data_IF_536459968787
#
_entry.id   IF_536459968787
#
_cell.length_a   1.000
_cell.length_b   1.000
_cell.length_c   1.000
_cell.angle_alpha   90.00
_cell.angle_beta   90.00
_cell.angle_gamma   90.00
#
_symmetry.space_group_name_H-M   'P 1'
#
loop_
_entity.id
_entity.type
_entity.pdbx_description
1 polymer ?
#
# COMPACT_ATOMS: atom_id res chain seq x y z
N UNK A 1 -18.28 -0.20 -30.56
CA UNK A 1 -18.25 -0.01 -28.60
C UNK A 1 -17.18 -0.31 -29.03
N UNK A 2 -16.15 0.50 -28.09
CA UNK A 2 -14.84 0.40 -28.27
C UNK A 2 -14.56 -0.15 -26.78
N UNK A 3 -14.27 -1.26 -26.19
CA UNK A 3 -13.54 -1.98 -25.41
C UNK A 3 -12.45 -1.11 -24.94
N UNK A 4 -12.09 -0.39 -23.70
CA UNK A 4 -11.24 0.27 -23.94
C UNK A 4 -10.48 -0.36 -22.46
N UNK A 5 -9.74 -1.03 -22.47
CA UNK A 5 -8.72 -1.26 -21.82
C UNK A 5 -7.83 -0.65 -21.48
N UNK A 6 -8.60 -0.22 -20.19
CA UNK A 6 -7.92 0.45 -19.15
C UNK A 6 -6.64 -0.44 -18.40
N UNK A 7 -5.38 0.02 -18.47
CA UNK A 7 -4.43 -1.26 -18.16
C UNK A 7 -4.84 -1.28 -16.75
N UNK A 8 -4.91 -2.34 -16.17
CA UNK A 8 -4.72 -2.94 -14.89
C UNK A 8 -3.92 -2.39 -13.90
N UNK A 9 -3.36 -1.60 -13.02
CA UNK A 9 -2.76 -1.00 -12.49
C UNK A 9 -2.18 -2.32 -11.34
N UNK A 10 -1.12 -2.26 -11.36
CA UNK A 10 -0.91 -3.22 -9.78
C UNK A 10 -0.96 -2.69 -8.52
N UNK A 11 -1.00 -3.74 -7.65
CA UNK A 11 -2.15 -3.80 -6.46
C UNK A 11 -1.57 -2.48 -5.48
N UNK A 12 -2.17 -2.20 -4.50
CA UNK A 12 -2.51 -0.95 -3.35
C UNK A 12 -2.21 0.28 -3.87
N UNK A 13 -2.57 0.74 -5.23
CA UNK A 13 -2.47 2.74 -5.29
C UNK A 13 -2.48 3.54 -4.19
N UNK A 14 -2.01 4.64 -3.77
CA UNK A 14 -2.46 5.40 -3.26
C UNK A 14 -2.28 6.29 -4.89
N UNK A 15 -3.47 7.27 -5.09
CA UNK A 15 -3.61 8.50 -5.65
C UNK A 15 -3.61 9.89 -4.31
N UNK A 16 -2.82 10.65 -4.53
CA UNK A 16 -3.15 11.68 -3.90
C UNK A 16 -3.21 12.11 -2.34
N UNK A 17 -2.75 11.28 -1.83
CA UNK A 17 -2.37 10.42 -0.57
C UNK A 17 -3.78 9.52 -0.35
N UNK A 18 -4.30 9.28 -1.14
CA UNK A 18 -5.96 8.69 -0.71
C UNK A 18 -5.51 6.80 -1.27
N UNK A 19 -6.21 5.88 -0.42
CA UNK A 19 -5.67 4.78 -1.15
C UNK A 19 -6.85 4.70 -2.01
N UNK A 20 -6.67 4.18 -3.57
CA UNK A 20 -7.97 3.65 -4.52
C UNK A 20 -9.25 3.11 -4.21
N UNK A 21 -8.67 2.27 -3.73
CA UNK A 21 -9.61 1.23 -3.07
C UNK A 21 -10.61 1.73 -2.20
N UNK A 22 -10.25 2.96 -1.30
CA UNK A 22 -10.95 2.99 -0.46
C UNK A 22 -11.81 4.36 -0.93
N UNK A 23 -11.54 5.10 -2.28
CA UNK A 23 -12.04 5.88 -2.75
C UNK A 23 -13.05 5.50 -3.53
N UNK A 24 -12.84 3.97 -4.05
CA UNK A 24 -14.33 3.22 -4.35
C UNK A 24 -15.12 2.46 -3.63
N UNK A 25 -15.03 2.17 -2.41
CA UNK A 25 -15.55 1.37 -1.18
C UNK A 25 -16.77 2.61 -0.54
N UNK A 26 -17.73 1.58 -0.34
CA UNK A 26 -18.77 1.78 0.48
C UNK A 26 -18.46 1.19 1.51
N UNK A 27 -18.72 2.28 2.76
CA UNK A 27 -19.11 1.55 4.02
C UNK A 27 -20.46 1.35 4.62
N UNK A 28 -20.95 0.41 5.63
CA UNK A 28 -22.30 0.18 6.22
C UNK A 28 -21.76 0.45 7.29
N UNK A 29 -22.82 0.65 8.82
CA UNK A 29 -22.59 1.04 9.65
C UNK A 29 -22.12 -0.26 10.71
N UNK A 30 -22.55 -1.34 10.18
CA UNK A 30 -22.22 -2.84 10.82
C UNK A 30 -21.49 -3.46 9.86
N UNK A 31 -20.63 -3.12 8.89
CA UNK A 31 -19.91 -4.09 8.28
C UNK A 31 -18.45 -3.27 7.54
N UNK A 32 -17.25 -4.36 7.65
CA UNK A 32 -16.35 -4.04 6.96
C UNK A 32 -16.34 -3.20 5.43
N UNK A 33 -15.53 -2.22 5.51
CA UNK A 33 -15.72 -1.69 4.21
C UNK A 33 -16.34 -2.93 2.86
N UNK A 34 -16.91 -2.52 1.69
CA UNK A 34 -16.65 -3.13 0.09
C UNK A 34 -16.83 -2.29 -0.74
N UNK A 35 -15.67 -2.93 -1.19
CA UNK A 35 -15.55 -2.33 -3.09
C UNK A 35 -16.42 -2.21 -3.58
N UNK A 36 -16.52 -1.45 -4.77
CA UNK A 36 -18.05 -1.14 -5.86
C UNK A 36 -17.91 -2.69 -6.56
N UNK A 37 -17.13 -3.35 -6.44
CA UNK A 37 -17.23 -4.73 -6.50
C UNK A 37 -18.00 -6.02 -5.93
N UNK A 38 -18.58 -5.49 -4.59
CA UNK A 38 -19.36 -6.00 -3.59
C UNK A 38 -18.43 -6.89 -3.14
N UNK A 39 -16.76 -6.53 -3.49
CA UNK A 39 -16.87 -7.75 -2.44
C UNK A 39 -15.61 -6.96 -0.98
N UNK A 40 -15.58 -7.39 0.11
CA UNK A 40 -14.83 -6.79 1.08
C UNK A 40 -13.68 -6.22 0.90
N UNK A 41 -12.74 -5.17 1.29
CA UNK A 41 -11.82 -4.78 1.32
C UNK A 41 -10.79 -6.19 2.63
N UNK A 42 -9.59 -6.41 1.84
CA UNK A 42 -8.78 -6.63 3.02
C UNK A 42 -7.77 -5.47 3.19
N UNK A 43 -7.40 -5.86 3.95
CA UNK A 43 -5.51 -5.02 4.49
C UNK A 43 -4.72 -6.14 4.42
N UNK A 44 -3.39 -5.29 4.08
CA UNK A 44 -2.03 -6.15 3.93
C UNK A 44 -0.95 -5.39 4.62
N UNK A 45 -0.16 -6.19 5.74
CA UNK A 45 0.57 -5.46 6.32
C UNK A 45 2.15 -5.65 5.67
N UNK A 46 2.13 -4.04 5.10
CA UNK A 46 3.89 -4.25 3.91
C UNK A 46 4.92 -3.39 5.46
N UNK A 47 5.94 -4.15 5.32
CA UNK A 47 7.22 -4.15 6.14
C UNK A 47 7.94 -3.36 5.23
N UNK A 48 8.57 -2.09 5.99
CA UNK A 48 9.44 -1.24 5.74
C UNK A 48 10.70 -1.28 6.00
N UNK A 49 11.93 -1.83 5.93
CA UNK A 49 13.16 -1.61 6.26
C UNK A 49 13.58 -0.45 6.64
N UNK A 50 13.82 0.63 8.12
CA UNK A 50 14.80 1.42 8.29
C UNK A 50 16.20 1.47 8.05
N UNK A 51 16.57 2.25 7.08
CA UNK A 51 17.59 2.43 6.93
C UNK A 51 18.55 2.83 8.44
N UNK A 52 19.27 2.98 9.06
CA UNK A 52 19.04 3.41 10.27
C UNK A 52 20.40 3.69 11.01
N UNK A 53 21.20 4.63 10.82
CA UNK A 53 22.87 5.33 11.00
C UNK A 53 23.49 5.61 9.60
N UNK A 54 24.40 5.92 9.56
CA UNK A 54 25.51 6.68 8.80
C UNK A 54 26.42 5.49 7.38
N UNK A 55 25.95 4.38 8.65
CA UNK A 55 26.60 2.77 7.11
C UNK A 55 25.80 2.62 5.84
N UNK A 56 26.09 3.39 5.09
CA UNK A 56 25.47 2.53 4.00
C UNK A 56 24.93 0.66 3.95
N UNK A 57 23.46 0.69 3.69
CA UNK A 57 23.16 -0.61 3.46
C UNK A 57 23.16 -1.26 4.88
N UNK A 58 23.40 -0.83 5.81
CA UNK A 58 23.38 -1.30 7.17
C UNK A 58 22.14 -1.17 7.85
N UNK A 59 21.21 -1.69 8.29
CA UNK A 59 19.71 -1.92 8.90
C UNK A 59 20.29 -2.74 10.39
N UNK A 60 19.73 -1.98 11.37
CA UNK A 60 19.84 -2.20 12.67
C UNK A 60 18.54 -3.21 13.11
N UNK A 61 17.87 -3.63 11.60
CA UNK A 61 17.21 -5.07 11.82
C UNK A 61 15.52 -4.15 12.46
N UNK A 62 15.77 -2.77 12.12
CA UNK A 62 14.40 -2.42 12.50
C UNK A 62 13.07 -2.05 11.40
N UNK A 63 12.04 -2.55 10.78
CA UNK A 63 10.37 -2.18 10.19
C UNK A 63 9.95 -1.50 10.69
N UNK A 64 9.35 -0.39 9.74
CA UNK A 64 8.14 0.35 9.97
C UNK A 64 7.13 -0.52 9.54
N UNK A 65 5.88 -0.43 9.79
CA UNK A 65 4.90 -1.05 8.85
C UNK A 65 3.56 -0.42 8.34
N UNK A 66 3.06 -0.61 7.31
CA UNK A 66 2.15 0.21 6.81
C UNK A 66 0.77 -0.75 6.80
N UNK A 67 -0.05 -0.28 6.61
CA UNK A 67 -1.37 -1.13 6.11
C UNK A 67 -2.08 -0.98 5.04
N UNK A 68 -2.01 -1.94 3.91
CA UNK A 68 -2.39 -1.11 2.52
C UNK A 68 -3.79 -1.62 2.48
N UNK A 69 -4.95 -1.07 2.15
CA UNK A 69 -6.17 -1.85 1.75
C UNK A 69 -5.91 -2.29 0.18
N UNK A 70 -6.83 -3.65 0.11
CA UNK A 70 -7.31 -3.80 -1.37
C UNK A 70 -8.21 -4.98 -1.37
N UNK A 71 -8.80 -4.68 -2.66
CA UNK A 71 -10.16 -5.92 -3.04
C UNK A 71 -9.39 -7.17 -3.57
N UNK A 72 -9.58 -7.89 -2.85
CA UNK A 72 -8.76 -9.64 -3.28
C UNK A 72 -9.54 -9.88 -4.64
N UNK A 73 -10.60 -9.55 -4.91
CA UNK A 73 -11.19 -10.12 -6.14
C UNK A 73 -10.69 -9.22 -7.97
N UNK A 74 -10.85 -7.31 -7.44
CA UNK A 74 -10.22 -7.11 -8.26
C UNK A 74 -8.99 -6.18 -8.22
N UNK A 75 -8.32 -6.44 -7.58
CA UNK A 75 -6.36 -6.13 -7.19
C UNK A 75 -6.04 -7.37 -6.91
N UNK A 76 -4.80 -7.03 -7.10
CA UNK A 76 -3.63 -8.14 -6.89
C UNK A 76 -3.59 -7.69 -5.39
N UNK A 77 -2.93 -8.77 -4.18
CA UNK A 77 -2.53 -8.77 -2.92
C UNK A 77 -1.36 -7.91 -3.31
N UNK A 78 -1.34 -6.95 -2.34
CA UNK A 78 0.11 -6.02 -2.10
C UNK A 78 1.36 -6.93 -1.53
N UNK A 79 2.32 -6.94 -2.18
CA UNK A 79 3.52 -7.10 -1.56
C UNK A 79 4.11 -6.64 -0.76
N UNK A 80 4.03 -7.66 0.95
CA UNK A 80 4.60 -7.46 1.93
C UNK A 80 6.19 -7.08 2.16
N UNK A 81 6.56 -7.01 1.28
CA UNK A 81 8.21 -6.10 1.29
C UNK A 81 8.05 -4.81 0.54
N UNK A 82 7.82 -3.74 1.56
CA UNK A 82 8.46 -2.93 1.26
C UNK A 82 9.21 -2.06 0.92
N UNK A 83 9.36 -0.79 0.32
CA UNK A 83 10.78 -0.40 0.49
C UNK A 83 11.10 0.29 1.33
N UNK A 84 12.65 0.22 1.29
CA UNK A 84 13.47 0.95 2.67
C UNK A 84 12.94 2.12 2.87
N UNK A 85 12.69 2.72 4.12
CA UNK A 85 12.86 4.16 4.28
C UNK A 85 13.79 4.32 5.01
N UNK A 86 14.07 6.38 4.81
CA UNK A 86 15.64 6.48 5.38
C UNK A 86 14.47 7.75 5.88
N UNK A 87 14.95 7.75 7.53
CA UNK A 87 14.58 8.60 8.50
C UNK A 87 15.33 10.05 8.24
N UNK A 88 14.69 11.04 8.42
CA UNK A 88 15.27 12.54 8.02
C UNK A 88 16.27 12.48 8.49
N UNK A 89 17.47 13.03 8.13
CA UNK A 89 18.75 13.35 8.50
C UNK A 89 20.10 12.39 8.40
N UNK A 90 19.64 11.37 7.51
CA UNK A 90 20.76 10.09 7.06
C UNK A 90 21.33 11.13 6.00
N UNK A 91 22.28 10.41 5.70
CA UNK A 91 23.61 11.06 4.67
C UNK A 91 22.76 11.33 2.98
N UNK A 92 21.97 10.08 3.06
CA UNK A 92 21.15 10.49 1.28
C UNK A 92 20.13 12.04 1.18
N UNK A 93 20.13 12.43 2.93
CA UNK A 93 18.93 13.40 2.21
C UNK A 93 20.42 15.01 2.71
N UNK A 94 21.20 14.65 2.91
CA UNK A 94 22.13 15.94 2.31
C UNK A 94 22.82 16.22 1.20
#
# INVERSE_FOLDING_TARGET
MAETTENKRQSGQVKDGKWLVLTESTRKPDKCYTHTCGTEILGEKIAHPVWDGPTPLSGHGQCEYEMVPYCPKCENKPNPQGVPITPKGSHRNL
#
